data_IF_411352407275
#
_entry.id   IF_411352407275
#
_cell.length_a   1.000
_cell.length_b   1.000
_cell.length_c   1.000
_cell.angle_alpha   90.00
_cell.angle_beta   90.00
_cell.angle_gamma   90.00
#
_symmetry.space_group_name_H-M   'P 1'
#
loop_
_entity.id
_entity.type
_entity.pdbx_description
1 polymer ?
#
# COMPACT_ATOMS: atom_id res chain seq x y z
N UNK A 1 -15.90 -13.13 -1.63
CA UNK A 1 -16.45 -12.94 -0.35
C UNK A 1 -16.05 -11.82 0.46
N UNK A 2 -16.56 -10.72 0.33
CA UNK A 2 -16.84 -9.46 1.19
C UNK A 2 -17.29 -9.94 2.39
N UNK A 3 -16.51 -10.14 3.31
CA UNK A 3 -16.73 -10.43 4.92
C UNK A 3 -16.37 -9.08 5.40
N UNK A 4 -17.18 -8.17 5.58
CA UNK A 4 -17.22 -6.90 5.63
C UNK A 4 -17.66 -7.23 7.75
N UNK A 5 -16.28 -7.09 8.42
CA UNK A 5 -16.56 -6.67 9.44
C UNK A 5 -17.83 -6.36 10.19
N UNK A 6 -19.21 -6.56 10.80
CA UNK A 6 -20.30 -5.52 10.98
C UNK A 6 -19.51 -4.90 11.76
N UNK A 7 -20.01 -3.57 11.84
CA UNK A 7 -19.78 -2.40 12.56
C UNK A 7 -19.66 -2.27 14.15
N UNK A 8 -20.50 -3.15 14.61
CA UNK A 8 -20.72 -3.22 15.98
C UNK A 8 -19.47 -4.19 16.64
N UNK A 9 -18.75 -5.10 15.81
CA UNK A 9 -17.78 -5.61 16.09
C UNK A 9 -16.21 -4.77 15.87
N UNK A 10 -16.46 -3.66 15.04
CA UNK A 10 -15.08 -3.21 14.60
C UNK A 10 -14.89 -2.10 15.82
N UNK A 11 -13.28 -2.12 15.35
CA UNK A 11 -12.70 -0.81 16.69
C UNK A 11 -13.09 0.33 16.36
N UNK A 12 -13.43 1.55 17.82
CA UNK A 12 -13.74 2.11 18.06
C UNK A 12 -13.34 3.27 16.87
N UNK A 13 -11.75 3.44 17.07
CA UNK A 13 -10.67 4.48 16.06
C UNK A 13 -10.91 4.14 14.73
N UNK A 14 -11.26 2.51 14.16
CA UNK A 14 -11.55 2.32 12.92
C UNK A 14 -12.95 2.65 12.27
N UNK A 15 -14.35 2.71 13.15
CA UNK A 15 -15.12 3.38 12.91
C UNK A 15 -15.41 4.39 12.40
N UNK A 16 -14.60 5.72 12.97
CA UNK A 16 -13.96 6.70 11.96
C UNK A 16 -13.92 6.39 10.66
N UNK A 17 -12.76 5.94 10.52
CA UNK A 17 -12.55 5.74 8.68
C UNK A 17 -13.43 5.29 7.84
N UNK A 18 -14.42 4.23 8.37
CA UNK A 18 -15.20 3.50 7.97
C UNK A 18 -16.38 4.32 7.35
N UNK A 19 -17.03 5.21 8.39
CA UNK A 19 -18.06 6.39 8.29
C UNK A 19 -18.34 7.50 7.37
N UNK A 20 -16.59 8.21 7.63
CA UNK A 20 -16.09 9.41 7.21
C UNK A 20 -14.80 8.78 6.02
N UNK A 21 -14.91 7.75 5.23
CA UNK A 21 -14.06 7.49 4.36
C UNK A 21 -13.53 8.47 3.58
N UNK A 22 -14.63 9.33 2.93
CA UNK A 22 -14.00 10.18 1.56
C UNK A 22 -12.78 11.39 2.49
N UNK A 23 -13.24 11.40 3.49
CA UNK A 23 -12.87 12.57 4.18
C UNK A 23 -11.65 12.40 4.99
N UNK A 24 -11.40 10.80 5.22
CA UNK A 24 -10.53 10.76 6.12
C UNK A 24 -8.93 9.65 5.64
N UNK A 25 -9.96 9.31 4.28
CA UNK A 25 -8.91 8.28 3.40
C UNK A 25 -7.13 8.84 3.57
N UNK A 26 -6.86 10.09 3.32
CA UNK A 26 -5.47 10.21 3.32
C UNK A 26 -4.87 10.11 4.72
N UNK A 27 -5.60 10.11 6.20
CA UNK A 27 -5.67 10.01 7.48
C UNK A 27 -4.83 8.78 7.39
N UNK A 28 -5.85 8.13 6.93
CA UNK A 28 -6.05 6.27 6.81
C UNK A 28 -5.22 5.84 5.89
N UNK A 29 -4.84 6.12 5.07
CA UNK A 29 -3.53 5.65 4.16
C UNK A 29 -2.24 5.30 4.79
N UNK A 30 -2.11 7.11 5.02
CA UNK A 30 -1.11 7.19 6.16
C UNK A 30 -0.45 6.32 7.50
N UNK A 31 -1.53 6.12 7.87
CA UNK A 31 -1.87 5.52 9.46
C UNK A 31 -1.81 3.77 8.87
N UNK A 32 -2.31 3.73 7.84
CA UNK A 32 -2.00 2.20 7.47
C UNK A 32 -0.90 1.59 6.94
N UNK A 33 -0.33 2.63 6.19
CA UNK A 33 1.12 2.56 5.29
C UNK A 33 2.09 2.24 6.54
N UNK A 34 2.22 3.51 8.08
CA UNK A 34 2.80 3.23 8.56
C UNK A 34 2.53 1.42 9.38
N UNK A 35 1.59 1.19 10.05
CA UNK A 35 1.11 0.26 10.51
C UNK A 35 2.05 -1.06 9.89
N UNK A 36 1.27 -1.27 8.30
CA UNK A 36 1.53 -2.61 7.49
C UNK A 36 3.38 -2.02 7.43
N UNK A 37 3.66 -0.95 7.53
CA UNK A 37 5.12 -1.02 7.19
C UNK A 37 5.95 -1.71 8.39
N UNK A 38 5.89 -1.27 9.67
CA UNK A 38 5.91 -1.97 11.51
C UNK A 38 5.94 -3.21 11.22
N UNK A 39 4.04 -3.85 11.22
CA UNK A 39 3.62 -5.45 11.72
C UNK A 39 4.31 -6.07 10.50
N UNK A 40 3.99 -5.88 9.09
CA UNK A 40 4.35 -6.68 8.41
C UNK A 40 5.62 -7.01 7.35
N UNK A 41 6.33 -5.27 7.57
CA UNK A 41 7.57 -5.50 6.73
C UNK A 41 9.03 -5.34 7.48
N UNK A 42 8.54 -5.17 8.55
CA UNK A 42 9.85 -4.75 9.64
C UNK A 42 10.14 -3.36 9.11
N UNK A 43 9.88 -2.19 9.23
CA UNK A 43 9.71 -1.21 8.39
C UNK A 43 11.14 -1.17 8.16
N UNK A 44 11.18 -2.59 6.54
CA UNK A 44 12.06 -2.61 5.42
C UNK A 44 11.74 -1.42 4.41
N UNK A 45 10.45 -1.03 4.15
CA UNK A 45 10.16 -0.12 3.28
C UNK A 45 10.03 1.76 3.62
N UNK A 46 10.89 2.65 2.59
CA UNK A 46 10.89 3.83 3.78
C UNK A 46 9.77 4.04 3.53
N UNK A 47 10.09 5.19 5.29
CA UNK A 47 9.32 5.85 5.53
C UNK A 47 8.70 7.08 4.32
N UNK A 48 9.29 7.47 3.30
CA UNK A 48 9.23 8.85 2.79
C UNK A 48 8.59 7.86 1.26
N UNK A 49 8.25 6.75 1.35
CA UNK A 49 8.03 6.28 0.00
C UNK A 49 6.55 7.23 -0.41
N UNK A 50 6.89 7.30 -1.51
CA UNK A 50 5.41 8.26 -2.40
C UNK A 50 4.20 7.80 -2.41
N UNK A 51 3.21 8.26 -1.64
CA UNK A 51 1.95 7.51 -1.76
C UNK A 51 1.04 8.35 -2.25
N UNK A 52 0.19 8.36 -3.64
CA UNK A 52 -0.27 9.41 -4.47
C UNK A 52 -1.95 8.87 -4.83
N UNK A 53 -2.48 9.82 -4.71
CA UNK A 53 -3.93 9.57 -5.46
C UNK A 53 -4.22 9.71 -6.94
N UNK A 54 -4.64 8.59 -7.88
CA UNK A 54 -5.01 8.86 -9.19
C UNK A 54 -6.30 8.92 -9.26
N UNK A 55 -6.69 9.80 -10.29
CA UNK A 55 -8.21 10.23 -10.57
C UNK A 55 -8.96 9.51 -11.73
N UNK A 56 -7.68 9.18 -12.74
CA UNK A 56 -7.95 9.31 -13.95
C UNK A 56 -7.56 7.38 -13.95
N UNK A 57 -7.11 6.99 -12.76
CA UNK A 57 -6.85 5.18 -12.99
C UNK A 57 -8.13 4.79 -12.81
N UNK A 58 -8.42 3.93 -14.01
CA UNK A 58 -10.18 3.02 -14.09
C UNK A 58 -9.93 1.47 -14.30
N UNK A 59 -8.89 1.37 -14.27
CA UNK A 59 -8.86 -0.17 -14.97
C UNK A 59 -7.76 -1.28 -13.95
N UNK A 60 -7.22 -0.80 -12.50
CA UNK A 60 -6.61 -1.36 -11.07
C UNK A 60 -6.97 -0.60 -9.98
N UNK A 61 -7.11 -0.77 -9.16
CA UNK A 61 -7.20 -0.26 -7.47
C UNK A 61 -5.97 0.71 -6.81
N UNK A 62 -4.67 -0.82 -7.54
CA UNK A 62 -3.67 0.22 -6.78
C UNK A 62 -2.37 -0.06 -8.03
N UNK A 63 -1.37 0.43 -8.15
CA UNK A 63 -0.26 0.55 -8.82
C UNK A 63 0.94 0.52 -7.75
N UNK A 64 2.33 -0.34 -7.99
CA UNK A 64 3.43 0.04 -6.88
C UNK A 64 4.73 0.35 -8.55
N UNK A 65 4.90 1.26 -8.87
CA UNK A 65 6.33 1.49 -9.10
C UNK A 65 7.24 1.55 -9.03
N UNK A 66 8.13 0.73 -9.49
CA UNK A 66 9.79 0.20 -8.97
C UNK A 66 10.56 0.98 -9.88
N UNK A 67 11.75 1.68 -9.14
CA UNK A 67 12.69 2.43 -9.93
C UNK A 67 13.91 1.80 -9.38
N UNK A 68 15.01 1.49 -10.67
CA UNK A 68 16.53 1.32 -10.04
C UNK A 68 17.67 2.21 -10.37
N UNK A 69 17.96 2.15 -9.35
CA UNK A 69 18.91 3.88 -9.84
C UNK A 69 20.35 3.75 -9.52
N UNK A 70 21.23 3.73 -10.59
CA UNK A 70 22.61 2.73 -10.35
C UNK A 70 23.62 4.16 -10.44
N UNK A 71 23.75 4.51 -9.26
CA UNK A 71 24.90 5.62 -9.12
C UNK A 71 26.10 5.89 -9.58
N UNK A 72 26.76 7.04 -9.91
CA UNK A 72 27.79 6.78 -10.16
C UNK A 72 28.77 6.08 -9.24
N UNK A 73 28.75 5.77 -8.30
CA UNK A 73 29.80 5.26 -7.62
C UNK A 73 29.63 3.84 -7.64
N UNK A 74 28.64 3.44 -8.95
CA UNK A 74 28.22 1.84 -9.00
C UNK A 74 27.04 1.25 -7.91
N UNK A 75 26.43 1.92 -6.70
CA UNK A 75 26.11 1.93 -5.80
C UNK A 75 24.24 1.64 -6.88
N UNK A 76 23.98 0.48 -6.24
CA UNK A 76 22.51 -0.02 -6.72
C UNK A 76 21.55 0.38 -5.60
N UNK A 77 20.45 1.41 -5.95
CA UNK A 77 19.10 1.69 -5.02
C UNK A 77 18.26 1.35 -5.46
N UNK A 78 17.42 0.60 -5.01
CA UNK A 78 15.85 0.40 -5.37
C UNK A 78 14.98 1.62 -4.70
N UNK A 79 13.60 1.81 -5.70
CA UNK A 79 13.04 2.88 -4.86
C UNK A 79 11.73 2.65 -5.44
N UNK A 80 10.75 2.95 -4.43
CA UNK A 80 9.21 2.28 -4.75
C UNK A 80 7.98 3.85 -5.03
N UNK A 81 7.06 3.80 -5.59
CA UNK A 81 6.02 4.86 -5.31
C UNK A 81 4.68 4.25 -5.29
N UNK A 82 3.97 4.31 -4.79
CA UNK A 82 2.24 3.37 -4.52
C UNK A 82 1.39 4.54 -5.23
N UNK A 83 0.37 3.94 -5.87
CA UNK A 83 0.08 5.01 -6.66
C UNK A 83 -1.66 4.29 -6.51
N UNK A 84 -3.21 5.06 -6.50
CA UNK A 84 -4.17 4.39 -5.46
C UNK A 84 -5.36 5.32 -6.16
N UNK A 85 -6.12 4.56 -6.99
CA UNK A 85 -7.18 4.86 -8.15
C UNK A 85 -8.21 5.59 -6.75
N UNK A 86 -8.29 6.84 -6.94
CA UNK A 86 -9.83 7.35 -6.04
C UNK A 86 -11.04 6.85 -6.50
N UNK A 87 -11.39 6.13 -7.65
CA UNK A 87 -12.27 6.11 -8.83
C UNK A 87 -12.67 4.23 -8.08
N UNK A 88 -11.91 3.43 -7.95
CA UNK A 88 -11.89 2.05 -7.46
C UNK A 88 -12.34 1.93 -5.37
N UNK A 89 -11.21 2.93 -4.96
CA UNK A 89 -10.96 3.18 -4.02
C UNK A 89 -11.94 3.76 -3.20
N UNK A 90 -13.31 3.33 -2.83
CA UNK A 90 -14.55 4.24 -2.16
C UNK A 90 -14.88 3.93 -0.98
N UNK A 91 -13.99 3.02 -0.46
CA UNK A 91 -14.34 2.62 1.13
C UNK A 91 -12.80 2.13 1.90
N UNK A 92 -13.34 2.22 3.16
CA UNK A 92 -11.92 1.83 4.01
C UNK A 92 -11.17 0.35 3.44
N UNK A 93 -11.86 -0.45 3.45
CA UNK A 93 -11.73 -1.89 3.59
C UNK A 93 -10.92 -1.86 1.83
N UNK A 94 -11.49 -1.60 1.37
CA UNK A 94 -10.35 -1.39 -0.22
C UNK A 94 -9.53 -0.80 0.03
N UNK A 95 -9.12 0.31 0.69
CA UNK A 95 -8.16 0.87 0.96
C UNK A 95 -7.03 0.13 1.48
N UNK A 96 -7.66 -0.01 2.67
CA UNK A 96 -6.54 -1.61 3.59
C UNK A 96 -6.02 -2.99 2.74
N UNK A 97 -7.00 -3.26 1.97
CA UNK A 97 -6.45 -4.66 0.91
C UNK A 97 -5.64 -4.24 -0.37
N UNK A 98 -6.16 -2.62 -0.63
CA UNK A 98 -5.21 -2.60 -1.96
C UNK A 98 -3.95 -1.72 -1.59
N UNK A 99 -3.70 -1.38 -0.25
CA UNK A 99 -2.44 -1.06 0.34
C UNK A 99 -1.63 -2.11 0.30
N UNK A 100 -1.66 -2.84 1.36
CA UNK A 100 -0.93 -4.22 1.45
C UNK A 100 -1.12 -5.06 0.45
N UNK A 101 -1.59 -4.68 -0.58
CA UNK A 101 -1.19 -5.99 -1.44
C UNK A 101 -0.07 -4.59 -2.89
N UNK A 102 -0.05 -3.43 -3.04
CA UNK A 102 1.12 -2.64 -3.24
C UNK A 102 2.11 -2.13 -2.47
N UNK A 103 2.01 -2.69 -1.34
CA UNK A 103 3.34 -2.68 -0.38
C UNK A 103 3.51 -3.99 -0.37
N UNK A 104 3.50 -5.36 -0.52
CA UNK A 104 4.06 -6.69 -0.97
C UNK A 104 5.08 -6.63 -2.22
N UNK A 105 4.58 -5.50 -3.06
CA UNK A 105 5.06 -5.58 -4.57
C UNK A 105 6.12 -4.81 -4.36
N UNK A 106 6.17 -3.29 -3.49
CA UNK A 106 7.53 -2.75 -3.09
C UNK A 106 8.52 -3.27 -1.78
N UNK A 107 7.83 -3.88 -1.14
CA UNK A 107 8.79 -5.34 -0.49
C UNK A 107 9.47 -6.16 -1.01
N UNK A 108 9.19 -6.87 -2.22
CA UNK A 108 9.49 -7.89 -2.96
C UNK A 108 10.81 -7.10 -4.02
N UNK A 109 10.11 -6.19 -3.98
CA UNK A 109 11.25 -4.93 -4.98
C UNK A 109 12.56 -4.37 -4.07
N UNK A 110 12.20 -3.69 -2.90
CA UNK A 110 13.36 -3.78 -2.25
C UNK A 110 13.69 -4.34 -1.13
N UNK A 111 13.25 -4.94 -0.49
CA UNK A 111 13.75 -5.95 0.40
C UNK A 111 14.39 -7.06 -0.24
N UNK A 112 13.88 -8.05 -1.37
CA UNK A 112 14.23 -9.38 -2.11
C UNK A 112 15.36 -8.90 -3.37
N UNK A 113 15.02 -7.72 -3.42
CA UNK A 113 15.78 -7.06 -5.05
C UNK A 113 15.32 -8.00 -6.33
N UNK A 114 13.70 -8.19 -6.33
CA UNK A 114 12.94 -9.29 -7.27
C UNK A 114 11.93 -7.96 -7.87
N UNK A 115 12.10 -8.68 -9.42
CA UNK A 115 11.11 -7.79 -10.47
C UNK A 115 9.94 -9.07 -10.45
N UNK A 116 8.88 -9.23 -10.02
CA UNK A 116 8.20 -9.89 -10.31
C UNK A 116 7.09 -9.84 -9.58
N UNK A 117 5.59 -10.83 -10.50
CA UNK A 117 4.42 -10.26 -10.00
C UNK A 117 4.05 -10.92 -8.39
N UNK A 118 3.03 -11.68 -8.63
CA UNK A 118 2.58 -12.02 -7.23
C UNK A 118 3.46 -13.89 -7.33
N UNK A 119 4.53 -13.71 -7.16
CA UNK A 119 5.82 -14.37 -6.93
C UNK A 119 5.72 -15.17 -5.75
N UNK A 120 6.22 -16.13 -5.14
CA UNK A 120 7.23 -16.40 -4.27
C UNK A 120 7.49 -16.02 -3.26
N UNK A 121 8.51 -14.86 -3.44
CA UNK A 121 8.58 -13.40 -2.47
C UNK A 121 7.22 -12.99 -2.23
N UNK A 122 6.29 -12.60 -3.18
CA UNK A 122 5.28 -11.59 -2.73
C UNK A 122 4.16 -12.32 -2.44
N UNK A 123 4.18 -13.62 -2.40
CA UNK A 123 3.28 -14.45 -1.14
C UNK A 123 4.13 -14.63 0.03
N UNK A 124 5.07 -14.59 0.19
CA UNK A 124 5.78 -14.53 1.28
C UNK A 124 5.51 -13.43 2.28
N UNK A 125 4.99 -12.43 1.86
CA UNK A 125 4.68 -10.99 2.67
C UNK A 125 3.09 -11.52 2.81
#
# INVERSE_FOLDING_TARGET
METNVPIFQCDMLARIFRNNFKTSKDQLLKKLFKLFNESVFDNAIPEDTALEWNDRMRGTAGYCYCKKITRRTGVVERTARIVLSTKVIDAAYRLRDTLIHEMCHAATWIVNCVSDGHGSYWKAW
#
